data_IF_798479508601
#
_entry.id   IF_798479508601
#
_cell.length_a   1.000
_cell.length_b   1.000
_cell.length_c   1.000
_cell.angle_alpha   90.00
_cell.angle_beta   90.00
_cell.angle_gamma   90.00
#
_symmetry.space_group_name_H-M   'P 1'
#
loop_
_entity.id
_entity.type
_entity.pdbx_description
1 polymer ?
#
# COMPACT_ATOMS: atom_id res chain seq x y z
N UNK A 1 5.09 38.59 4.64
CA UNK A 1 3.74 37.97 4.90
C UNK A 1 4.20 36.52 4.44
N UNK A 2 4.32 35.40 5.55
CA UNK A 2 5.79 34.00 4.95
C UNK A 2 4.35 32.99 5.20
N UNK A 3 2.59 33.31 4.57
CA UNK A 3 1.74 31.94 4.78
C UNK A 3 2.49 31.25 3.80
N UNK A 4 2.49 29.90 3.94
CA UNK A 4 3.07 28.93 2.90
C UNK A 4 1.50 28.77 2.41
N UNK A 5 1.37 29.30 0.74
CA UNK A 5 -0.17 29.04 0.33
C UNK A 5 -0.17 27.63 -0.63
N UNK A 6 -0.79 27.09 -0.65
CA UNK A 6 -1.33 25.32 -1.47
C UNK A 6 -0.67 25.95 -2.73
N UNK A 7 -0.02 24.99 -3.28
CA UNK A 7 0.85 24.88 -4.65
C UNK A 7 -0.03 24.01 -5.56
N UNK A 8 -0.68 23.38 -5.09
CA UNK A 8 -1.89 22.82 -5.99
C UNK A 8 -3.32 23.24 -5.40
N UNK A 9 -4.14 23.61 -6.46
CA UNK A 9 -5.52 23.72 -6.29
C UNK A 9 -5.97 22.57 -6.13
N UNK A 10 -6.57 21.65 -6.46
CA UNK A 10 -7.06 20.22 -7.04
C UNK A 10 -6.38 19.11 -5.76
N UNK A 11 -5.21 19.64 -5.09
CA UNK A 11 -4.97 18.89 -3.81
C UNK A 11 -5.37 19.02 -2.68
N UNK A 12 -6.59 19.65 -2.49
CA UNK A 12 -7.19 19.76 -1.27
C UNK A 12 -8.00 18.67 -1.00
N UNK A 13 -8.11 18.57 0.57
CA UNK A 13 -8.24 16.84 0.53
C UNK A 13 -9.10 17.51 2.20
N UNK A 14 -10.54 17.59 2.07
CA UNK A 14 -11.41 17.91 3.56
C UNK A 14 -11.67 16.95 4.12
N UNK A 15 -10.99 17.10 5.67
CA UNK A 15 -11.27 16.33 7.08
C UNK A 15 -12.52 17.43 7.56
N UNK A 16 -13.36 16.48 8.53
CA UNK A 16 -13.96 17.08 9.50
C UNK A 16 -13.12 18.53 10.49
N UNK A 17 -11.98 18.27 10.70
CA UNK A 17 -11.68 18.97 11.60
C UNK A 17 -10.15 20.04 10.73
N UNK A 18 -10.65 20.02 9.24
CA UNK A 18 -9.75 20.83 8.82
C UNK A 18 -9.19 20.56 6.99
N UNK A 19 -8.62 20.73 6.73
CA UNK A 19 -8.06 20.82 5.18
C UNK A 19 -6.46 20.38 4.86
N UNK A 20 -6.37 19.24 4.49
CA UNK A 20 -5.24 19.34 3.84
C UNK A 20 -4.48 19.60 2.55
N UNK A 21 -3.44 20.03 1.84
CA UNK A 21 -2.97 20.29 0.64
C UNK A 21 -1.87 20.44 0.32
N UNK A 22 -1.38 20.03 -0.66
CA UNK A 22 -0.10 19.90 -1.23
C UNK A 22 0.41 21.55 -1.38
N UNK A 23 1.85 22.00 -0.38
CA UNK A 23 2.34 23.20 -0.33
C UNK A 23 3.68 23.31 -1.37
N UNK A 24 4.23 24.54 -1.22
CA UNK A 24 5.33 24.66 -1.19
C UNK A 24 6.44 23.42 -0.65
N UNK A 25 6.65 23.09 0.19
CA UNK A 25 7.88 21.99 1.22
C UNK A 25 7.35 21.25 1.64
N UNK A 26 5.88 21.17 2.17
CA UNK A 26 5.54 20.33 2.43
C UNK A 26 4.08 19.76 2.19
N UNK A 27 2.93 18.96 2.67
CA UNK A 27 1.67 18.43 2.97
C UNK A 27 1.75 19.40 4.18
N UNK A 28 0.48 20.39 3.67
CA UNK A 28 -0.20 21.11 4.81
C UNK A 28 -1.01 20.74 5.37
N UNK A 29 -1.98 21.01 6.28
CA UNK A 29 -3.13 20.41 7.12
C UNK A 29 -3.27 22.13 7.52
N UNK A 30 -4.91 22.36 7.77
CA UNK A 30 -5.05 23.53 7.75
C UNK A 30 -6.55 23.39 8.87
N UNK A 31 -6.28 23.85 9.85
CA UNK A 31 -7.19 23.57 11.27
C UNK A 31 -8.68 24.23 11.19
N UNK A 32 -8.70 25.51 10.84
CA UNK A 32 -9.40 26.69 10.10
C UNK A 32 -8.74 28.06 11.25
N UNK A 33 -7.77 27.49 12.14
CA UNK A 33 -7.11 29.00 12.24
C UNK A 33 -5.66 28.70 12.24
N UNK A 34 -4.86 27.73 12.38
CA UNK A 34 -4.28 27.44 11.68
C UNK A 34 -2.91 26.71 10.86
N UNK A 35 -1.83 27.13 10.42
CA UNK A 35 -1.44 26.00 9.01
C UNK A 35 -0.64 25.18 10.13
N UNK A 36 -0.42 23.81 9.79
CA UNK A 36 0.55 22.93 10.08
C UNK A 36 1.03 22.72 9.37
N UNK A 37 2.23 22.09 8.92
CA UNK A 37 2.81 20.95 8.60
C UNK A 37 2.49 19.41 8.91
N UNK A 38 2.14 18.85 8.23
CA UNK A 38 2.22 16.82 8.00
C UNK A 38 3.36 16.69 8.18
N UNK A 39 4.67 16.87 9.12
CA UNK A 39 5.64 16.17 9.63
C UNK A 39 5.41 15.13 8.95
N UNK A 40 6.52 13.90 8.19
CA UNK A 40 6.75 12.69 7.42
C UNK A 40 7.99 12.60 8.28
N UNK A 41 7.94 11.75 9.42
CA UNK A 41 9.33 11.22 10.18
C UNK A 41 10.23 10.91 9.08
N UNK A 42 9.86 9.72 7.85
CA UNK A 42 10.70 9.14 7.52
C UNK A 42 10.54 9.82 5.65
N UNK A 43 10.05 11.07 5.19
CA UNK A 43 10.10 10.91 3.96
C UNK A 43 11.51 11.87 3.68
N UNK A 44 11.95 11.43 2.34
CA UNK A 44 13.05 12.05 1.84
C UNK A 44 11.75 12.68 1.28
N UNK A 45 12.12 14.40 0.91
CA UNK A 45 11.49 15.64 0.72
C UNK A 45 10.59 15.06 -0.59
N UNK A 46 9.36 14.82 -0.70
CA UNK A 46 8.24 13.79 -1.52
C UNK A 46 8.30 15.04 -2.71
N UNK A 47 8.52 16.39 -2.20
CA UNK A 47 7.87 17.31 -3.21
C UNK A 47 9.45 17.57 -4.22
N UNK A 48 10.72 17.15 -4.08
CA UNK A 48 11.60 17.43 -4.73
C UNK A 48 11.40 16.41 -5.78
N UNK A 49 10.65 14.81 -5.42
CA UNK A 49 10.38 14.06 -6.57
C UNK A 49 8.52 14.77 -7.30
N UNK A 50 8.20 15.79 -7.15
CA UNK A 50 6.97 16.03 -7.61
C UNK A 50 7.10 17.08 -9.18
N UNK A 51 6.97 16.89 -10.27
CA UNK A 51 7.31 17.81 -11.52
C UNK A 51 6.77 19.15 -11.39
N UNK A 52 6.96 20.08 -10.45
CA UNK A 52 6.84 21.41 -10.33
C UNK A 52 5.66 22.27 -11.22
N UNK A 53 6.26 21.67 -12.56
CA UNK A 53 5.62 22.27 -13.74
C UNK A 53 3.82 21.66 -14.24
N UNK A 54 4.12 20.54 -13.39
CA UNK A 54 2.69 19.83 -13.28
C UNK A 54 1.75 19.68 -11.98
N UNK A 55 2.44 20.49 -10.83
CA UNK A 55 2.12 20.91 -9.66
C UNK A 55 0.55 21.24 -9.39
N UNK A 56 0.07 21.79 -10.26
CA UNK A 56 -1.38 22.70 -10.16
C UNK A 56 -2.41 21.37 -11.09
N UNK A 57 -1.59 19.71 -11.33
CA UNK A 57 -2.76 18.73 -11.74
C UNK A 57 -2.54 17.71 -10.83
N UNK A 58 -1.91 17.80 -9.19
CA UNK A 58 -2.17 16.95 -8.68
C UNK A 58 -3.65 17.16 -8.11
N UNK A 59 -3.83 15.97 -7.84
CA UNK A 59 -5.39 15.81 -7.22
C UNK A 59 -5.50 15.08 -5.94
N UNK A 60 -6.15 15.50 -4.95
CA UNK A 60 -6.11 14.65 -3.65
C UNK A 60 -7.52 14.48 -3.42
N UNK A 61 -6.80 12.83 -2.54
CA UNK A 61 -8.56 12.46 -2.41
C UNK A 61 -8.30 11.40 -0.85
N UNK A 62 -9.47 11.72 -0.26
CA UNK A 62 -9.39 11.36 0.89
C UNK A 62 -10.77 10.18 1.20
N UNK A 63 -10.07 8.80 1.36
CA UNK A 63 -10.42 7.52 1.10
C UNK A 63 -11.59 7.16 2.35
N UNK A 64 -12.88 7.42 1.95
CA UNK A 64 -13.91 7.30 3.11
C UNK A 64 -14.33 6.46 3.21
N UNK A 65 -14.15 5.30 1.74
CA UNK A 65 -15.29 4.48 1.77
C UNK A 65 -14.84 3.11 2.69
N UNK A 66 -13.68 2.67 2.71
CA UNK A 66 -13.61 1.45 4.04
C UNK A 66 -12.84 1.95 4.80
N UNK A 67 -11.14 2.59 4.79
CA UNK A 67 -10.45 2.24 5.87
C UNK A 67 -10.24 3.83 6.52
N UNK A 68 -10.89 4.64 6.07
CA UNK A 68 -10.95 6.09 6.38
C UNK A 68 -9.19 6.74 6.58
N UNK A 69 -8.33 5.88 6.28
CA UNK A 69 -6.77 5.96 6.61
C UNK A 69 -5.82 6.37 5.65
N UNK A 70 -6.23 6.86 4.62
CA UNK A 70 -5.14 6.85 3.15
C UNK A 70 -5.56 8.35 2.93
N UNK A 71 -4.52 9.06 2.60
CA UNK A 71 -4.38 10.23 1.92
C UNK A 71 -3.75 9.90 0.26
N UNK A 72 -4.28 10.29 -0.46
CA UNK A 72 -3.85 9.26 -2.22
C UNK A 72 -4.07 10.77 -2.77
N UNK A 73 -2.44 11.35 -3.16
CA UNK A 73 -2.27 12.21 -3.98
C UNK A 73 -1.74 12.02 -5.61
N UNK A 74 -2.30 12.26 -6.30
CA UNK A 74 -1.88 11.99 -7.81
C UNK A 74 -0.75 13.28 -8.03
N UNK A 75 0.63 12.42 -8.49
CA UNK A 75 1.74 13.55 -8.76
C UNK A 75 2.64 12.74 -10.02
N UNK A 76 2.98 13.42 -10.96
CA UNK A 76 4.07 13.28 -11.68
C UNK A 76 5.75 13.40 -11.20
N UNK A 77 6.55 12.39 -11.42
CA UNK A 77 7.83 12.14 -10.99
C UNK A 77 8.62 13.59 -11.49
N UNK A 78 10.08 13.87 -10.73
CA UNK A 78 10.51 15.36 -11.56
C UNK A 78 10.90 15.43 -13.02
N UNK A 79 10.70 14.27 -13.40
CA UNK A 79 10.88 14.26 -15.11
C UNK A 79 9.88 13.56 -15.69
N UNK A 80 9.14 13.32 -15.18
CA UNK A 80 8.22 12.66 -15.62
C UNK A 80 7.06 14.25 -16.24
N UNK A 81 6.30 13.41 -17.36
CA UNK A 81 5.37 14.56 -18.41
C UNK A 81 4.04 14.96 -17.52
N UNK A 82 3.88 14.14 -17.38
CA UNK A 82 2.52 13.13 -17.15
C UNK A 82 1.87 12.63 -15.79
N UNK A 83 1.47 12.55 -15.37
CA UNK A 83 0.74 12.02 -13.89
C UNK A 83 0.45 10.54 -13.76
N UNK A 84 1.44 10.64 -13.06
CA UNK A 84 1.29 8.58 -13.51
C UNK A 84 2.15 7.98 -11.87
N UNK A 85 2.33 8.82 -10.82
CA UNK A 85 1.98 8.19 -9.53
C UNK A 85 1.20 8.44 -8.47
N UNK A 86 0.71 7.77 -7.68
CA UNK A 86 0.21 8.06 -6.75
C UNK A 86 0.36 7.95 -5.01
N UNK A 87 0.94 9.23 -4.50
CA UNK A 87 1.51 9.09 -3.11
C UNK A 87 0.09 8.65 -2.03
N UNK A 88 0.23 7.82 -1.30
CA UNK A 88 -0.48 6.77 -0.46
C UNK A 88 -0.01 7.58 1.34
N UNK A 89 -0.54 8.32 1.41
CA UNK A 89 -0.29 8.68 3.04
C UNK A 89 -0.86 8.37 3.86
N UNK A 90 -0.91 7.05 4.78
CA UNK A 90 -1.75 6.37 5.99
C UNK A 90 -1.68 7.40 7.26
N UNK A 91 -2.50 8.11 7.40
CA UNK A 91 -2.85 9.00 8.67
C UNK A 91 -2.42 7.96 10.11
N UNK A 92 -3.06 6.84 10.13
CA UNK A 92 -2.98 6.01 11.08
C UNK A 92 -1.49 5.55 11.86
N UNK A 93 -0.63 4.94 10.56
CA UNK A 93 0.76 4.61 10.86
C UNK A 93 1.56 5.28 10.41
N UNK A 94 1.12 6.55 10.41
CA UNK A 94 2.19 7.87 10.05
C UNK A 94 3.65 7.40 8.86
N UNK A 95 3.09 6.73 8.20
CA UNK A 95 3.83 6.16 7.00
C UNK A 95 3.20 6.76 5.23
N UNK A 96 4.24 6.33 4.35
CA UNK A 96 3.76 6.45 2.88
C UNK A 96 4.25 5.72 2.23
N UNK A 97 3.76 5.29 1.37
CA UNK A 97 3.91 4.38 -0.01
C UNK A 97 3.63 5.42 -1.33
N UNK A 98 4.48 5.01 -2.33
CA UNK A 98 4.52 5.28 -3.41
C UNK A 98 3.83 4.43 -4.55
N UNK A 99 2.78 4.46 -5.19
CA UNK A 99 2.13 3.48 -6.27
C UNK A 99 3.20 3.82 -7.47
N UNK A 100 3.89 3.13 -7.73
CA UNK A 100 4.70 3.31 -9.56
C UNK A 100 3.95 1.86 -9.74
N UNK A 101 3.15 2.50 -11.26
CA UNK A 101 2.85 0.87 -12.46
C UNK A 101 3.47 1.52 -13.26
N UNK A 102 4.30 0.34 -14.29
CA UNK A 102 4.69 0.16 -15.00
C UNK A 102 4.05 -0.02 -16.27
N UNK A 103 2.72 -0.35 -16.13
CA UNK A 103 1.08 -0.80 -17.63
C UNK A 103 -0.02 0.43 -16.63
N UNK A 104 -0.38 1.08 -15.80
CA UNK A 104 -1.76 0.85 -15.24
C UNK A 104 -2.05 2.07 -14.43
N UNK A 105 -1.52 3.14 -13.71
CA UNK A 105 -1.56 4.08 -13.07
C UNK A 105 -1.90 5.36 -13.49
N UNK A 106 -2.10 5.38 -14.75
CA UNK A 106 -2.61 6.84 -15.63
C UNK A 106 -3.73 7.74 -14.82
N UNK A 107 -3.46 7.65 -13.57
CA UNK A 107 -4.14 8.32 -12.71
C UNK A 107 -4.17 9.78 -12.93
N UNK A 108 -5.40 10.73 -12.97
CA UNK A 108 -6.06 12.13 -13.40
C UNK A 108 -6.81 12.32 -12.73
N UNK A 109 -7.62 11.54 -11.98
CA UNK A 109 -8.77 12.11 -10.95
C UNK A 109 -9.19 10.50 -10.41
N UNK A 110 -9.78 10.82 -8.83
CA UNK A 110 -9.50 10.00 -7.54
C UNK A 110 -11.57 10.76 -7.45
N UNK A 111 -12.00 9.32 -6.60
CA UNK A 111 -13.67 9.48 -6.88
C UNK A 111 -14.31 8.61 -5.76
N UNK A 112 -15.34 8.88 -5.02
CA UNK A 112 -15.88 7.91 -4.53
C UNK A 112 -17.21 7.66 -5.16
N UNK A 113 -17.55 6.01 -5.02
CA UNK A 113 -19.37 5.78 -5.05
C UNK A 113 -19.34 5.48 -3.60
N UNK A 114 -20.49 6.37 -3.70
CA UNK A 114 -21.65 6.30 -2.69
C UNK A 114 -22.49 5.42 -2.48
N UNK A 115 -22.44 4.16 -3.36
CA UNK A 115 -23.52 3.00 -3.10
C UNK A 115 -25.07 3.23 -3.85
N UNK A 116 -25.04 4.62 -4.32
CA UNK A 116 -26.02 4.94 -5.03
C UNK A 116 -25.98 4.91 -6.59
N UNK A 117 -26.72 3.86 -7.21
CA UNK A 117 -26.83 3.72 -9.08
C UNK A 117 -28.71 3.97 -8.94
N UNK A 118 -29.09 4.66 -9.49
CA UNK A 118 -30.24 4.79 -10.25
C UNK A 118 -30.77 4.04 -11.19
N UNK A 119 -31.46 3.51 -10.93
CA UNK A 119 -31.22 2.21 -12.13
C UNK A 119 -31.91 2.73 -13.65
N UNK A 120 -31.77 2.03 -14.87
CA UNK A 120 -31.59 2.76 -16.09
C UNK A 120 -32.99 2.17 -16.42
N UNK A 121 -33.52 2.67 -17.26
CA UNK A 121 -35.21 2.33 -17.50
C UNK A 121 -35.14 0.57 -18.08
N UNK A 122 -33.91 0.36 -18.84
CA UNK A 122 -33.72 -1.50 -19.27
C UNK A 122 -33.84 -2.02 -17.65
N UNK A 123 -33.07 -1.73 -16.72
CA UNK A 123 -33.09 -2.00 -15.79
C UNK A 123 -34.36 -2.42 -15.12
N UNK A 124 -35.72 -1.49 -14.84
CA UNK A 124 -36.55 -1.57 -14.50
C UNK A 124 -37.00 -2.39 -14.95
N UNK A 125 -37.36 -3.46 -16.30
CA UNK A 125 -37.46 -4.27 -16.64
C UNK A 125 -37.35 -5.50 -16.28
N UNK A 126 -35.78 -5.44 -15.37
CA UNK A 126 -35.64 -6.89 -14.49
C UNK A 126 -36.59 -6.65 -13.22
N UNK A 127 -36.55 -6.07 -12.51
CA UNK A 127 -37.48 -5.81 -11.05
C UNK A 127 -38.82 -5.95 -11.45
N UNK A 128 -39.41 -5.34 -12.28
CA UNK A 128 -41.24 -5.17 -12.34
C UNK A 128 -41.29 -6.82 -13.09
N UNK A 129 -42.18 -7.74 -12.08
CA UNK A 129 -42.64 -8.68 -12.34
C UNK A 129 -43.91 -8.90 -12.94
N UNK A 130 -44.84 -7.92 -13.38
CA UNK A 130 -45.79 -7.87 -14.16
C UNK A 130 -46.26 -6.22 -14.95
N UNK A 131 -46.65 -6.46 -16.10
CA UNK A 131 -46.74 -5.17 -16.87
C UNK A 131 -48.14 -5.07 -16.12
N UNK A 132 -48.26 -3.12 -15.88
CA UNK A 132 -49.65 -2.80 -15.62
C UNK A 132 -49.54 -2.03 -13.72
N UNK A 133 -48.64 -2.22 -13.40
CA UNK A 133 -48.36 -1.55 -12.08
C UNK A 133 -48.33 -0.28 -12.07
N UNK A 134 -49.05 0.19 -11.03
CA UNK A 134 -49.20 1.75 -11.06
C UNK A 134 -47.88 2.48 -10.20
N UNK A 135 -47.61 3.43 -11.03
CA UNK A 135 -46.11 4.13 -10.60
C UNK A 135 -45.76 4.34 -9.38
N UNK A 136 -47.14 4.94 -8.61
CA UNK A 136 -46.92 4.68 -7.46
C UNK A 136 -46.59 3.51 -6.13
N UNK A 137 -46.92 2.33 -6.80
CA UNK A 137 -46.53 1.25 -6.39
C UNK A 137 -45.12 0.42 -6.92
N UNK A 138 -44.65 1.64 -7.28
CA UNK A 138 -43.13 1.32 -7.81
C UNK A 138 -41.91 1.48 -7.01
N UNK A 139 -41.68 0.65 -5.88
CA UNK A 139 -40.30 0.69 -5.07
C UNK A 139 -39.31 0.52 -5.53
N UNK A 140 -38.49 1.17 -6.59
CA UNK A 140 -37.28 1.14 -6.79
C UNK A 140 -36.06 1.44 -5.83
N UNK A 141 -35.85 0.46 -4.97
CA UNK A 141 -34.76 0.20 -4.20
C UNK A 141 -33.65 -0.39 -4.80
N UNK A 142 -32.82 0.72 -5.24
CA UNK A 142 -31.40 0.53 -6.15
C UNK A 142 -30.98 -1.09 -5.20
N UNK A 143 -30.91 -1.26 -4.41
CA UNK A 143 -30.40 -2.70 -3.77
C UNK A 143 -30.74 -3.91 -4.08
N UNK A 144 -32.30 -3.84 -4.76
CA UNK A 144 -32.99 -4.92 -5.21
C UNK A 144 -31.68 -5.77 -6.79
N UNK A 145 -31.48 -4.69 -7.53
CA UNK A 145 -30.72 -5.04 -8.71
C UNK A 145 -29.43 -4.92 -8.17
N UNK A 146 -28.42 -4.69 -7.37
CA UNK A 146 -27.45 -4.50 -7.11
C UNK A 146 -26.50 -5.40 -5.97
N UNK A 147 -27.57 -6.20 -4.80
CA UNK A 147 -27.21 -6.62 -3.36
C UNK A 147 -26.52 -5.54 -3.11
N UNK A 148 -26.08 -5.63 -1.82
CA UNK A 148 -25.48 -4.04 -0.88
C UNK A 148 -24.47 -3.87 -1.69
N UNK A 149 -24.38 -3.08 -2.34
CA UNK A 149 -23.05 -2.31 -2.78
C UNK A 149 -22.49 -1.64 -1.64
N UNK A 150 -21.19 -2.02 -0.96
CA UNK A 150 -20.42 -1.25 0.09
C UNK A 150 -19.85 -0.34 -0.97
N UNK A 151 -19.79 1.56 -0.19
CA UNK A 151 -19.01 2.50 -1.12
C UNK A 151 -17.68 1.94 -1.48
N UNK A 152 -16.92 2.65 -2.37
CA UNK A 152 -15.97 2.10 -2.39
C UNK A 152 -14.76 3.53 -3.67
N UNK A 153 -13.55 3.12 -3.59
CA UNK A 153 -13.28 4.23 -4.11
C UNK A 153 -12.69 4.33 -5.61
N UNK A 154 -13.08 5.12 -6.88
CA UNK A 154 -12.80 5.31 -8.12
C UNK A 154 -11.71 6.04 -8.57
N UNK A 155 -10.86 5.35 -9.46
CA UNK A 155 -10.11 5.83 -10.31
C UNK A 155 -10.09 5.98 -11.29
N UNK A 156 -10.01 6.88 -11.90
CA UNK A 156 -9.99 7.48 -13.32
C UNK A 156 -8.49 7.71 -13.94
N UNK A 157 -8.46 7.15 -14.89
CA UNK A 157 -7.49 6.66 -15.65
C UNK A 157 -6.84 7.08 -17.16
N UNK A 158 -6.10 7.59 -17.63
CA UNK A 158 -6.06 8.14 -18.89
C UNK A 158 -6.06 7.51 -20.11
N UNK A 159 -6.52 6.07 -20.15
CA UNK A 159 -6.81 5.36 -20.91
C UNK A 159 -8.13 4.82 -20.71
N UNK A 160 -8.86 6.14 -20.72
CA UNK A 160 -10.41 6.13 -20.40
C UNK A 160 -11.23 4.61 -19.83
N UNK A 161 -10.31 4.23 -18.79
CA UNK A 161 -11.03 3.09 -17.92
C UNK A 161 -10.99 4.03 -16.40
N UNK A 162 -12.34 3.21 -15.88
CA UNK A 162 -12.18 3.58 -14.51
C UNK A 162 -11.95 2.44 -13.64
N UNK A 163 -11.21 2.66 -12.74
CA UNK A 163 -10.76 1.15 -11.94
C UNK A 163 -11.36 1.59 -10.47
N UNK A 164 -11.22 0.78 -9.98
CA UNK A 164 -11.81 0.37 -8.52
C UNK A 164 -10.65 0.27 -8.00
N UNK A 165 -10.22 1.46 -6.61
CA UNK A 165 -9.29 0.90 -5.72
C UNK A 165 -9.41 0.51 -4.58
N UNK A 166 -8.10 -0.52 -4.12
CA UNK A 166 -8.39 -2.29 -3.27
C UNK A 166 -9.45 -3.04 -4.21
N UNK A 167 -9.66 -3.29 -5.64
CA UNK A 167 -10.18 -4.21 -6.24
C UNK A 167 -9.05 -3.76 -8.00
N UNK A 168 -8.70 -5.38 -7.92
CA UNK A 168 -7.55 -5.99 -9.05
C UNK A 168 -7.90 -7.68 -9.49
N UNK A 169 -7.93 -7.57 -10.74
CA UNK A 169 -7.92 -8.33 -11.66
C UNK A 169 -7.20 -9.68 -11.41
N UNK A 170 -6.62 -9.69 -10.43
CA UNK A 170 -5.77 -10.76 -9.97
C UNK A 170 -5.72 -11.30 -7.89
N UNK A 171 -6.64 -11.06 -7.32
CA UNK A 171 -7.24 -11.60 -6.27
C UNK A 171 -8.12 -12.13 -6.29
N UNK A 172 -8.83 -13.47 -7.64
CA UNK A 172 -9.49 -13.59 -8.38
C UNK A 172 -10.54 -14.83 -7.89
N UNK A 173 -10.91 -14.22 -6.73
CA UNK A 173 -12.19 -15.04 -6.12
C UNK A 173 -12.45 -14.08 -4.86
N UNK A 174 -14.08 -13.70 -4.25
CA UNK A 174 -13.80 -13.07 -3.05
C UNK A 174 -14.42 -13.98 -2.24
N UNK A 175 -13.79 -15.32 -2.53
CA UNK A 175 -14.12 -16.77 -1.62
C UNK A 175 -12.81 -17.31 -1.05
N UNK A 176 -12.59 -18.65 -0.56
CA UNK A 176 -11.56 -19.02 0.09
C UNK A 176 -10.57 -19.59 -0.74
N UNK A 177 -10.72 -19.40 -2.06
CA UNK A 177 -9.47 -19.85 -3.42
C UNK A 177 -8.37 -18.73 -3.56
N UNK A 178 -8.90 -17.01 -3.07
CA UNK A 178 -8.44 -15.77 -3.32
C UNK A 178 -6.97 -16.22 -3.09
N UNK A 179 -5.94 -15.71 -3.18
CA UNK A 179 -4.59 -15.49 -3.06
C UNK A 179 -3.85 -14.18 -2.95
N UNK A 180 -3.65 -13.63 -1.93
CA UNK A 180 -2.78 -12.72 -1.98
C UNK A 180 -1.43 -12.76 -1.91
N UNK A 181 -0.58 -12.55 -2.62
CA UNK A 181 1.33 -12.65 -2.69
C UNK A 181 1.38 -11.72 -2.12
N UNK A 182 2.22 -12.36 -0.50
CA UNK A 182 2.80 -10.75 0.42
C UNK A 182 4.72 -11.28 0.14
N UNK A 183 5.05 -10.10 -0.25
CA UNK A 183 6.25 -10.19 -0.35
C UNK A 183 7.27 -8.78 0.05
N UNK A 184 7.74 -9.31 1.27
CA UNK A 184 8.59 -8.34 2.10
C UNK A 184 10.57 -8.79 1.40
N UNK A 185 11.26 -8.08 0.94
CA UNK A 185 12.48 -7.84 1.10
C UNK A 185 13.18 -6.94 1.32
N UNK A 186 14.42 -7.59 2.09
CA UNK A 186 15.41 -6.90 3.62
C UNK A 186 16.14 -5.75 2.48
N UNK A 187 16.66 -5.03 2.89
CA UNK A 187 18.11 -4.47 2.24
C UNK A 187 19.15 -5.61 2.62
N UNK A 188 20.02 -4.75 1.77
CA UNK A 188 21.49 -5.45 1.90
C UNK A 188 22.25 -5.15 2.79
N UNK A 189 21.95 -6.03 4.03
CA UNK A 189 22.90 -6.30 4.96
C UNK A 189 24.26 -6.74 4.99
N UNK A 190 25.02 -6.01 5.59
CA UNK A 190 26.35 -6.68 6.18
C UNK A 190 26.37 -5.30 7.10
N UNK A 191 27.48 -5.68 8.30
CA UNK A 191 27.73 -4.36 9.36
C UNK A 191 29.49 -4.57 9.06
N UNK A 192 29.77 -5.33 8.79
CA UNK A 192 31.16 -5.46 8.24
C UNK A 192 31.77 -4.99 6.80
N UNK A 193 30.80 -3.80 6.06
CA UNK A 193 31.50 -3.39 4.59
C UNK A 193 32.39 -2.23 4.73
N UNK A 194 32.33 -1.36 6.17
CA UNK A 194 33.28 -0.23 6.77
C UNK A 194 34.67 -0.75 6.72
N UNK A 195 35.04 -2.37 7.48
CA UNK A 195 36.21 -2.90 7.26
C UNK A 195 36.66 -3.80 6.00
N UNK A 196 35.79 -3.45 5.16
CA UNK A 196 36.49 -4.48 3.94
C UNK A 196 36.04 -6.09 3.91
N UNK A 197 35.14 -6.20 4.79
CA UNK A 197 34.74 -7.42 5.27
C UNK A 197 33.45 -8.18 4.70
N UNK A 198 33.72 -9.53 3.96
CA UNK A 198 32.20 -10.04 4.05
C UNK A 198 31.82 -10.34 5.29
N UNK A 199 30.68 -11.09 5.10
CA UNK A 199 29.65 -11.42 6.11
C UNK A 199 29.52 -12.82 6.10
N UNK A 200 29.78 -13.85 7.24
CA UNK A 200 29.11 -14.88 7.48
C UNK A 200 27.77 -14.79 8.42
N UNK A 201 26.71 -15.65 7.73
CA UNK A 201 25.53 -15.53 8.54
C UNK A 201 25.33 -16.85 9.36
N UNK A 202 25.33 -16.83 10.29
CA UNK A 202 24.90 -18.04 11.58
C UNK A 202 23.59 -18.80 11.10
N UNK A 203 22.93 -17.75 11.33
CA UNK A 203 21.10 -17.63 11.47
C UNK A 203 20.54 -16.52 11.64
N UNK A 204 19.23 -16.71 11.10
CA UNK A 204 18.52 -15.68 11.78
C UNK A 204 17.43 -15.85 12.78
N UNK A 205 17.01 -14.95 13.51
CA UNK A 205 15.94 -15.27 14.63
C UNK A 205 14.87 -14.14 14.23
N UNK A 206 13.38 -14.55 14.36
CA UNK A 206 12.70 -13.71 13.95
C UNK A 206 11.56 -13.57 15.11
N UNK A 207 11.13 -12.36 15.50
CA UNK A 207 10.20 -12.58 16.80
C UNK A 207 8.90 -12.35 16.35
N UNK A 208 8.23 -13.02 16.18
CA UNK A 208 6.23 -13.42 16.30
C UNK A 208 5.61 -13.97 17.27
N UNK A 209 4.36 -13.12 17.05
CA UNK A 209 3.13 -14.14 17.92
C UNK A 209 2.93 -15.02 17.59
N UNK A 210 2.44 -15.63 18.70
CA UNK A 210 1.63 -16.99 18.25
C UNK A 210 0.18 -17.22 17.58
N UNK A 211 0.06 -17.53 16.65
CA UNK A 211 -0.65 -18.00 16.02
C UNK A 211 -1.11 -19.50 15.43
N UNK A 212 -1.63 -19.71 15.80
CA UNK A 212 -1.43 -21.44 15.28
C UNK A 212 -2.02 -21.51 13.63
N UNK A 213 -2.63 -20.41 13.24
CA UNK A 213 -3.15 -20.50 11.83
C UNK A 213 -2.09 -19.60 11.18
N UNK A 214 -1.44 -19.08 11.43
CA UNK A 214 -0.54 -18.59 11.27
C UNK A 214 0.49 -19.07 9.98
N UNK A 215 1.37 -18.69 9.18
CA UNK A 215 2.50 -19.66 8.72
C UNK A 215 3.02 -18.27 7.41
N UNK A 216 4.77 -18.27 7.31
CA UNK A 216 5.52 -17.85 6.10
C UNK A 216 6.56 -18.52 5.76
N UNK A 217 6.72 -18.21 4.63
CA UNK A 217 7.89 -18.60 4.17
C UNK A 217 9.76 -17.82 4.59
N UNK A 218 10.20 -17.69 5.13
CA UNK A 218 11.57 -17.17 5.18
C UNK A 218 12.71 -17.72 4.25
N UNK A 219 13.10 -17.05 3.33
CA UNK A 219 14.40 -16.89 2.20
C UNK A 219 15.05 -16.40 2.46
N UNK A 220 16.38 -16.79 2.45
CA UNK A 220 17.72 -15.99 2.46
C UNK A 220 18.41 -16.20 1.30
N UNK A 221 18.82 -15.07 0.83
CA UNK A 221 19.46 -14.38 -0.12
C UNK A 221 20.68 -14.49 -0.04
N UNK A 222 22.20 -14.22 -0.68
CA UNK A 222 23.25 -13.54 -0.84
C UNK A 222 23.46 -12.85 -2.08
N UNK A 223 24.46 -11.94 -1.70
CA UNK A 223 24.94 -10.83 -2.86
C UNK A 223 23.58 -10.55 -3.82
N UNK A 224 23.75 -10.79 -5.18
CA UNK A 224 22.44 -9.95 -6.12
C UNK A 224 22.12 -11.49 -6.51
N UNK A 225 22.42 -12.81 -5.82
CA UNK A 225 21.66 -13.75 -6.47
C UNK A 225 20.07 -13.75 -6.32
N UNK A 226 19.28 -14.31 -7.16
CA UNK A 226 17.65 -14.35 -7.24
C UNK A 226 17.50 -15.85 -6.99
N UNK A 227 18.35 -16.74 -6.20
CA UNK A 227 18.30 -18.20 -5.90
C UNK A 227 18.32 -17.48 -4.46
N UNK A 228 17.56 -18.21 -3.16
CA UNK A 228 17.78 -18.31 -2.00
C UNK A 228 18.75 -19.63 -1.66
N UNK A 229 19.41 -19.06 -0.93
CA UNK A 229 20.19 -20.69 -0.37
C UNK A 229 20.18 -21.31 0.77
N UNK A 230 18.69 -20.82 1.35
CA UNK A 230 18.18 -21.26 2.07
C UNK A 230 16.60 -21.18 2.08
N UNK A 231 16.02 -21.70 2.48
CA UNK A 231 14.14 -21.18 2.79
C UNK A 231 13.89 -22.14 3.85
N UNK A 232 12.84 -21.73 4.71
CA UNK A 232 12.24 -22.52 5.18
C UNK A 232 10.82 -22.05 5.95
N UNK A 233 9.65 -23.09 5.78
CA UNK A 233 8.17 -22.60 6.24
C UNK A 233 8.53 -22.45 7.69
N UNK A 234 7.52 -21.46 8.32
CA UNK A 234 8.00 -21.24 9.52
C UNK A 234 5.97 -21.18 9.90
N UNK A 235 6.34 -21.62 10.95
CA UNK A 235 4.81 -21.91 11.86
C UNK A 235 4.78 -21.14 13.14
N UNK A 236 3.82 -19.78 13.19
CA UNK A 236 3.49 -19.29 14.86
C UNK A 236 3.05 -20.31 15.56
N UNK A 237 2.64 -21.77 14.99
CA UNK A 237 2.61 -22.14 16.16
C UNK A 237 3.56 -22.44 17.37
N UNK A 238 3.14 -21.61 18.49
CA UNK A 238 4.26 -21.72 19.41
C UNK A 238 3.54 -21.92 20.86
N UNK A 239 4.71 -21.95 22.07
CA UNK A 239 4.38 -22.33 23.13
C UNK A 239 3.75 -21.11 24.19
N UNK A 240 4.43 -20.33 23.73
CA UNK A 240 4.45 -19.06 24.29
C UNK A 240 3.86 -17.94 23.66
N UNK A 241 3.19 -16.85 24.33
CA UNK A 241 2.52 -15.82 23.28
C UNK A 241 3.22 -14.79 22.23
N UNK A 242 4.57 -14.82 22.29
CA UNK A 242 5.35 -14.89 21.26
C UNK A 242 7.03 -15.22 21.90
N UNK A 243 7.39 -15.63 20.66
CA UNK A 243 8.80 -16.47 20.53
C UNK A 243 9.65 -16.32 19.50
N UNK A 244 10.99 -16.33 19.71
CA UNK A 244 12.06 -16.50 18.70
C UNK A 244 11.79 -17.74 17.70
N UNK A 245 11.28 -17.46 16.29
CA UNK A 245 11.73 -18.52 15.16
C UNK A 245 12.92 -18.30 14.64
N UNK A 246 13.79 -19.84 14.55
CA UNK A 246 15.21 -20.01 13.73
C UNK A 246 15.31 -20.21 12.44
N UNK A 247 15.72 -19.65 11.94
CA UNK A 247 16.35 -20.17 10.14
C UNK A 247 17.72 -20.14 10.50
N UNK A 248 18.28 -21.34 10.24
CA UNK A 248 19.98 -21.76 10.38
C UNK A 248 20.39 -21.42 8.35
N UNK A 249 21.20 -20.25 8.44
CA UNK A 249 22.25 -20.05 7.28
C UNK A 249 23.79 -21.04 7.46
N UNK A 250 23.60 -21.65 8.51
CA UNK A 250 25.19 -22.54 8.32
C UNK A 250 26.25 -21.48 8.16
N UNK A 251 26.83 -20.41 8.54
CA UNK A 251 27.89 -19.65 8.25
C UNK A 251 27.83 -19.83 7.07
N UNK A 252 26.91 -19.57 5.60
CA UNK A 252 26.52 -19.15 4.91
C UNK A 252 27.87 -17.70 4.60
N UNK A 253 28.74 -17.53 3.82
CA UNK A 253 29.45 -16.24 3.13
C UNK A 253 29.20 -15.55 2.26
N UNK A 254 29.00 -14.57 2.23
CA UNK A 254 28.24 -13.39 1.40
C UNK A 254 28.91 -11.32 1.28
N UNK A 255 28.98 -10.87 0.10
CA UNK A 255 29.17 -9.43 0.34
C UNK A 255 28.03 -9.23 1.10
N UNK A 256 26.50 -9.61 0.91
CA UNK A 256 25.91 -9.10 1.75
C UNK A 256 24.93 -10.13 1.98
N UNK A 257 24.00 -10.41 2.99
CA UNK A 257 22.72 -11.18 2.79
C UNK A 257 20.92 -10.24 2.69
N UNK A 258 20.07 -10.84 2.45
CA UNK A 258 18.85 -9.82 2.55
C UNK A 258 18.08 -11.48 2.94
N UNK A 259 16.77 -11.42 3.72
CA UNK A 259 15.95 -12.12 4.06
C UNK A 259 14.57 -11.46 3.21
N UNK A 260 13.81 -13.10 2.61
CA UNK A 260 12.85 -12.35 2.37
C UNK A 260 11.67 -13.17 3.03
N UNK A 261 10.35 -12.30 3.26
CA UNK A 261 9.28 -13.16 3.90
C UNK A 261 8.06 -13.13 3.26
N UNK A 262 7.29 -14.08 2.78
CA UNK A 262 6.50 -14.53 1.80
C UNK A 262 5.29 -15.67 2.44
N UNK A 263 4.38 -15.08 2.01
CA UNK A 263 3.07 -16.32 1.76
C UNK A 263 1.78 -15.65 1.13
N UNK A 264 0.84 -16.61 0.84
CA UNK A 264 0.42 -16.03 -0.74
C UNK A 264 -1.53 -16.56 0.18
N UNK A 265 -1.59 -17.17 1.38
CA UNK A 265 -2.76 -17.72 2.12
C UNK A 265 -3.95 -16.08 2.74
N UNK A 266 -5.38 -16.31 2.07
CA UNK A 266 -6.06 -15.64 2.67
C UNK A 266 -6.26 -15.66 4.20
N UNK A 267 -6.14 -14.82 4.95
CA UNK A 267 -6.68 -14.91 6.79
C UNK A 267 -5.11 -15.02 7.25
N UNK A 268 -3.91 -15.74 6.55
CA UNK A 268 -2.68 -15.84 6.81
C UNK A 268 -2.27 -14.35 7.52
N UNK A 269 -2.02 -14.35 8.70
CA UNK A 269 -1.75 -12.66 9.24
C UNK A 269 -0.09 -12.71 10.06
N UNK A 270 0.54 -13.08 9.95
CA UNK A 270 1.99 -13.30 10.92
C UNK A 270 2.26 -12.09 11.50
N UNK A 271 2.27 -11.85 12.52
CA UNK A 271 2.44 -10.84 12.90
C UNK A 271 4.26 -10.82 13.48
N UNK A 272 4.80 -10.52 12.99
CA UNK A 272 6.25 -10.04 12.97
C UNK A 272 6.82 -9.04 13.40
N UNK A 273 7.96 -8.71 14.67
CA UNK A 273 7.94 -7.44 15.18
C UNK A 273 9.14 -7.02 15.25
N UNK A 274 10.06 -8.18 15.17
CA UNK A 274 11.96 -8.36 15.34
C UNK A 274 12.34 -9.48 14.23
N UNK A 275 13.54 -8.58 13.71
CA UNK A 275 14.64 -9.63 13.08
C UNK A 275 15.82 -9.57 13.86
N UNK A 276 16.66 -10.77 13.86
CA UNK A 276 18.05 -10.54 14.67
C UNK A 276 19.31 -11.02 13.85
N UNK A 277 19.75 -10.89 13.01
CA UNK A 277 20.94 -11.40 12.14
C UNK A 277 22.00 -11.89 13.05
N UNK A 278 22.50 -13.16 13.53
CA UNK A 278 24.10 -13.52 13.64
C UNK A 278 25.35 -13.48 12.83
N UNK A 279 25.42 -12.25 12.63
CA UNK A 279 26.38 -12.05 11.70
C UNK A 279 28.31 -12.89 12.03
N UNK A 280 28.89 -12.95 12.06
CA UNK A 280 30.17 -12.65 11.98
C UNK A 280 31.06 -12.43 10.88
N UNK A 281 32.69 -11.51 10.78
CA UNK A 281 33.21 -11.16 9.82
C UNK A 281 34.11 -12.33 9.17
N UNK A 282 33.99 -12.44 7.89
CA UNK A 282 34.77 -12.94 6.59
C UNK A 282 35.25 -12.29 6.07
N UNK A 283 36.35 -13.34 5.34
CA UNK A 283 36.94 -12.84 4.42
C UNK A 283 36.91 -11.97 3.49
N UNK A 284 37.83 -11.34 3.14
CA UNK A 284 38.06 -9.70 2.31
C UNK A 284 37.33 -9.64 1.57
N UNK A 285 36.27 -8.10 1.45
CA UNK A 285 35.64 -7.86 0.34
C UNK A 285 36.39 -7.59 -0.84
N UNK A 286 36.11 -8.37 -2.00
CA UNK A 286 37.07 -7.69 -3.02
C UNK A 286 36.43 -6.89 -3.92
N UNK A 287 36.56 -6.04 -4.93
CA UNK A 287 36.23 -5.49 -5.51
C UNK A 287 35.07 -6.04 -6.45
#
# INVERSE_FOLDING_TARGET
TNTEGSRSPYSGVEFKDGLAAVGLSNILFYDGFKIKRIELPHGRDILTEFNDAKIRSVFGYNQREQDERHLLFTFADSSGSTMNRLLDYNVNENNFTKHKSEQSFFVNCLGGFNGQKVPSWVELDDVIGSDGDLVSDIDVDSRAVLGDPTPFTLIGCRNSQVYKWNDGEFDGTDNDSGKIEIKALSSRLNPFVKNGRKAALEKVEIYVDNDSNASFTASLFKNTSSSAYRTKVISANLSNDKDFVTIFADGAIGKFHRLQISHTEKGNTPRIHAFIFYMQPAGRLTA
#
